data_IF_905978720571
#
_entry.id   IF_905978720571
#
_cell.length_a   1.000
_cell.length_b   1.000
_cell.length_c   1.000
_cell.angle_alpha   90.00
_cell.angle_beta   90.00
_cell.angle_gamma   90.00
#
_symmetry.space_group_name_H-M   'P 1'
#
loop_
_entity.id
_entity.type
_entity.pdbx_description
1 polymer ?
#
# COMPACT_ATOMS: atom_id res chain seq x y z
N UNK A 1 1.33 -11.29 24.76
CA UNK A 1 0.96 -11.05 23.55
C UNK A 1 1.98 -10.87 22.80
N UNK A 2 2.15 -11.73 21.86
CA UNK A 2 3.19 -11.65 20.63
C UNK A 2 3.93 -9.90 20.14
N UNK A 3 4.81 -9.45 20.81
CA UNK A 3 5.31 -7.65 20.12
C UNK A 3 5.82 -8.00 18.99
N UNK A 4 5.28 -8.90 18.17
CA UNK A 4 5.75 -8.69 16.83
C UNK A 4 4.54 -7.80 15.50
N UNK A 5 5.95 -7.23 14.98
CA UNK A 5 5.19 -6.10 14.48
C UNK A 5 4.77 -7.28 12.90
N UNK A 6 3.50 -6.97 12.21
CA UNK A 6 2.91 -7.70 10.77
C UNK A 6 3.58 -6.84 9.86
N UNK A 7 4.08 -7.49 8.69
CA UNK A 7 4.35 -6.95 7.41
C UNK A 7 3.64 -7.18 6.45
N UNK A 8 3.86 -6.18 4.86
CA UNK A 8 3.32 -6.16 4.45
C UNK A 8 3.37 -8.01 3.59
N UNK A 9 2.06 -7.94 3.13
CA UNK A 9 2.13 -9.56 1.89
C UNK A 9 2.93 -10.08 1.30
N UNK A 10 3.58 -10.93 1.41
CA UNK A 10 4.56 -11.36 0.35
C UNK A 10 3.91 -11.48 -1.35
N UNK A 11 4.88 -11.79 -2.07
CA UNK A 11 4.32 -12.42 -3.65
C UNK A 11 3.61 -13.82 -3.65
N UNK A 12 3.80 -14.31 -2.10
CA UNK A 12 3.27 -15.47 -2.14
C UNK A 12 1.74 -15.44 -1.42
N UNK A 13 1.40 -14.29 -1.33
CA UNK A 13 0.26 -13.80 -0.35
C UNK A 13 0.46 -14.20 1.16
N UNK A 14 1.89 -14.69 1.55
CA UNK A 14 1.65 -14.80 2.80
C UNK A 14 1.85 -14.01 3.61
N UNK A 15 1.78 -13.34 5.11
CA UNK A 15 2.15 -12.47 5.76
C UNK A 15 3.15 -12.79 6.81
N UNK A 16 4.54 -11.84 6.75
CA UNK A 16 5.91 -12.27 7.57
C UNK A 16 5.34 -11.28 9.22
N UNK A 17 6.06 -11.72 9.77
CA UNK A 17 6.14 -10.98 11.39
C UNK A 17 8.13 -10.60 11.41
N UNK A 18 7.87 -9.20 12.07
CA UNK A 18 9.22 -8.45 12.14
C UNK A 18 9.34 -8.23 14.17
N UNK A 19 10.32 -8.19 14.62
CA UNK A 19 10.57 -7.66 15.79
C UNK A 19 10.09 -5.52 15.44
N UNK A 20 9.40 -5.07 16.42
CA UNK A 20 9.66 -4.15 16.46
C UNK A 20 10.68 -3.07 16.16
N UNK A 21 11.41 -2.08 15.92
CA UNK A 21 12.43 -1.35 15.47
C UNK A 21 13.28 -2.36 15.33
N UNK A 22 14.89 -1.48 14.89
CA UNK A 22 15.81 -2.30 13.93
C UNK A 22 15.35 -2.35 12.66
N UNK A 23 16.60 -3.09 11.87
CA UNK A 23 16.63 -2.78 10.30
C UNK A 23 15.82 -3.54 9.28
N UNK A 24 14.63 -4.39 9.90
CA UNK A 24 13.46 -4.74 9.33
C UNK A 24 12.46 -4.21 9.52
N UNK A 25 12.51 -3.35 10.94
CA UNK A 25 11.10 -2.80 10.93
C UNK A 25 11.25 -1.53 9.80
N UNK A 26 12.27 -1.02 9.94
CA UNK A 26 12.74 0.43 9.23
C UNK A 26 12.59 0.08 7.91
N UNK A 27 12.98 -1.32 7.45
CA UNK A 27 12.53 -1.61 5.71
C UNK A 27 11.44 -1.87 5.36
N UNK A 28 10.91 -2.00 6.36
CA UNK A 28 9.60 -2.47 6.21
C UNK A 28 8.87 -1.04 6.07
N UNK A 29 9.06 0.04 7.33
CA UNK A 29 8.16 1.19 7.14
C UNK A 29 8.80 2.09 5.37
N UNK A 30 10.12 2.02 5.02
CA UNK A 30 10.45 2.33 3.80
C UNK A 30 9.36 1.69 2.66
N UNK A 31 9.29 0.79 2.62
CA UNK A 31 8.28 -0.54 1.93
C UNK A 31 6.60 0.47 1.63
N UNK A 32 6.36 0.35 2.85
CA UNK A 32 5.51 1.23 2.95
C UNK A 32 4.95 2.79 2.71
N UNK A 33 6.34 3.30 2.76
CA UNK A 33 5.95 4.52 2.37
C UNK A 33 6.19 4.78 0.76
N UNK A 34 7.31 3.75 0.06
CA UNK A 34 7.28 3.39 -1.76
C UNK A 34 5.77 3.02 -2.08
N UNK A 35 5.23 2.13 -1.28
CA UNK A 35 3.65 1.93 -1.57
C UNK A 35 2.64 2.83 -1.74
N UNK A 36 2.89 3.46 -0.86
CA UNK A 36 2.21 5.19 -0.67
C UNK A 36 2.74 5.89 -2.03
N UNK A 37 3.80 6.52 -2.33
CA UNK A 37 4.50 7.65 -2.93
C UNK A 37 3.96 6.56 -4.08
N UNK A 38 3.94 5.28 -4.46
CA UNK A 38 3.35 4.89 -6.15
C UNK A 38 1.74 5.06 -6.01
N UNK A 39 1.20 4.56 -5.42
CA UNK A 39 -0.25 5.35 -5.37
C UNK A 39 -0.36 6.71 -5.78
N UNK A 40 0.24 7.18 -5.13
CA UNK A 40 0.14 8.87 -5.36
C UNK A 40 0.16 9.60 -6.63
N UNK A 41 1.26 9.20 -6.72
CA UNK A 41 1.69 8.90 -8.51
C UNK A 41 0.47 8.61 -9.33
N UNK A 42 0.51 7.15 -9.30
CA UNK A 42 -0.89 6.99 -10.46
C UNK A 42 -2.42 7.14 -9.95
N UNK A 43 -2.55 8.05 -9.00
CA UNK A 43 -3.89 8.69 -8.57
C UNK A 43 -3.21 10.26 -9.38
N UNK A 44 -2.55 10.41 -9.45
CA UNK A 44 -2.10 11.99 -10.05
C UNK A 44 -2.08 11.71 -11.66
N UNK A 45 -1.66 10.61 -12.32
CA UNK A 45 -2.05 10.32 -13.46
C UNK A 45 -3.48 10.13 -14.07
N UNK A 46 -3.86 9.11 -13.18
CA UNK A 46 -6.12 8.48 -13.43
C UNK A 46 -6.25 9.69 -12.96
N UNK A 47 -5.96 11.10 -12.50
CA UNK A 47 -6.81 12.46 -12.29
C UNK A 47 -6.50 13.50 -13.99
N UNK A 48 -5.09 13.49 -14.03
CA UNK A 48 -4.59 14.13 -15.36
C UNK A 48 -6.26 13.10 -16.67
N UNK A 49 -5.69 12.18 -16.94
CA UNK A 49 -6.19 11.36 -18.07
C UNK A 49 -7.88 11.38 -17.53
N UNK A 50 -8.66 11.61 -16.57
CA UNK A 50 -10.01 11.58 -16.58
C UNK A 50 -10.36 13.18 -16.84
N UNK A 51 -9.50 14.10 -16.81
CA UNK A 51 -9.87 15.80 -16.94
C UNK A 51 -9.71 15.37 -18.26
N UNK A 52 -9.45 14.84 -19.51
CA UNK A 52 -8.59 14.32 -20.80
C UNK A 52 -9.97 14.31 -21.53
N UNK A 53 -9.92 13.76 -22.91
CA UNK A 53 -10.54 13.45 -23.78
C UNK A 53 -11.13 11.62 -23.07
N UNK A 54 -12.32 11.10 -23.59
CA UNK A 54 -12.79 9.92 -23.26
C UNK A 54 -12.07 8.84 -23.80
N UNK A 55 -11.13 8.18 -22.84
CA UNK A 55 -10.60 6.98 -23.44
C UNK A 55 -11.52 6.16 -23.59
N UNK A 56 -10.47 5.18 -24.88
CA UNK A 56 -11.09 4.33 -25.28
C UNK A 56 -11.47 2.85 -23.84
N UNK A 57 -11.96 1.60 -24.40
CA UNK A 57 -12.17 0.76 -23.21
C UNK A 57 -11.09 0.04 -22.60
N UNK A 58 -10.07 -0.16 -23.75
CA UNK A 58 -8.80 -0.89 -23.14
C UNK A 58 -7.67 0.21 -22.46
N UNK A 59 -7.73 1.26 -22.41
CA UNK A 59 -7.18 2.35 -21.89
C UNK A 59 -7.87 2.37 -20.46
N UNK A 60 -9.16 2.57 -20.33
CA UNK A 60 -10.33 2.53 -19.50
C UNK A 60 -9.41 1.42 -18.23
N UNK A 61 -9.53 -0.09 -18.91
CA UNK A 61 -9.27 -1.14 -18.55
C UNK A 61 -8.08 -0.96 -17.40
N UNK A 62 -7.04 -0.96 -18.28
CA UNK A 62 -5.30 -0.80 -17.95
C UNK A 62 -5.54 0.54 -16.56
N UNK A 63 -6.26 1.61 -16.88
CA UNK A 63 -6.44 2.64 -15.70
C UNK A 63 -7.38 1.83 -14.71
N UNK A 64 -8.01 1.20 -14.86
CA UNK A 64 -8.65 0.73 -13.15
C UNK A 64 -7.81 -0.29 -12.71
N UNK A 65 -7.25 -1.37 -13.63
CA UNK A 65 -6.37 -2.06 -12.70
C UNK A 65 -5.15 -1.51 -11.71
N UNK A 66 -4.16 -0.83 -12.86
CA UNK A 66 -3.61 0.20 -11.91
C UNK A 66 -4.33 0.81 -10.92
N UNK A 67 -5.19 1.90 -10.90
CA UNK A 67 -5.75 2.29 -9.38
C UNK A 67 -5.91 1.19 -8.41
N UNK A 68 -6.88 -0.11 -8.70
CA UNK A 68 -7.16 -1.20 -8.25
C UNK A 68 -6.20 -1.63 -7.16
N UNK A 69 -4.91 -2.10 -7.96
CA UNK A 69 -3.49 -2.74 -7.48
C UNK A 69 -3.14 -1.55 -6.24
N UNK A 70 -3.17 -0.42 -6.89
CA UNK A 70 -2.67 0.90 -5.63
C UNK A 70 -3.92 0.86 -4.61
N UNK A 71 -4.46 0.94 -4.53
CA UNK A 71 -5.66 1.18 -3.77
C UNK A 71 -5.47 -0.46 -2.71
N UNK A 72 -5.67 -1.57 -3.39
CA UNK A 72 -5.14 -2.81 -2.28
C UNK A 72 -3.42 -1.90 -1.66
N UNK A 73 -3.00 -2.20 -2.23
CA UNK A 73 -1.48 -1.42 -1.14
C UNK A 73 -1.63 -0.32 0.13
N UNK A 74 -2.64 0.64 -0.91
CA UNK A 74 -3.01 1.85 0.40
C UNK A 74 -4.05 0.87 1.40
N UNK A 75 -4.71 0.37 1.08
CA UNK A 75 -5.83 -0.18 2.30
C UNK A 75 -4.78 -1.05 3.42
N UNK A 76 -3.87 -2.16 2.60
CA UNK A 76 -3.22 -2.95 3.48
C UNK A 76 -2.26 -1.95 4.51
N UNK A 77 -1.51 -1.24 3.59
CA UNK A 77 -0.64 -0.09 4.98
C UNK A 77 -1.53 0.76 5.82
N UNK A 78 -2.87 1.14 5.48
CA UNK A 78 -3.66 1.60 6.64
C UNK A 78 -3.77 0.93 7.28
N UNK A 79 -4.50 -0.44 7.03
CA UNK A 79 -4.49 -1.36 8.20
C UNK A 79 -3.13 -1.70 9.06
N UNK A 80 -2.36 -1.85 8.22
CA UNK A 80 -0.79 -2.12 9.57
C UNK A 80 -0.28 -1.03 10.40
N UNK A 81 -0.78 0.43 9.82
CA UNK A 81 -0.39 1.57 10.58
C UNK A 81 -1.20 1.70 11.51
N UNK A 82 -2.54 1.41 11.71
CA UNK A 82 -4.04 1.26 12.42
C UNK A 82 -3.47 0.11 13.59
N UNK A 83 -3.32 -1.07 13.30
CA UNK A 83 -2.66 -2.24 13.65
C UNK A 83 -1.11 -1.74 15.51
N UNK A 84 -0.36 -0.68 14.67
CA UNK A 84 0.74 -0.12 15.44
C UNK A 84 -0.09 0.75 16.76
N UNK A 85 -1.04 1.87 15.82
CA UNK A 85 -1.82 2.64 16.69
C UNK A 85 -2.58 2.16 17.56
N UNK A 86 -2.96 0.84 17.42
CA UNK A 86 -3.67 0.36 18.66
C UNK A 86 -2.80 -0.28 19.76
N UNK A 87 -1.79 -1.28 19.05
CA UNK A 87 -0.80 -1.62 20.47
C UNK A 87 0.32 -0.58 21.00
N UNK A 88 -0.33 0.94 20.30
CA UNK A 88 0.30 1.71 21.25
C UNK A 88 -0.21 2.37 22.63
N UNK A 89 -1.71 2.52 22.02
CA UNK A 89 -3.06 2.62 23.48
C UNK A 89 -3.21 1.82 24.49
N UNK A 90 -2.27 0.42 24.19
CA UNK A 90 -2.56 -0.49 25.28
C UNK A 90 -1.48 -0.55 26.37
#
# INVERSE_FOLDING_TARGET
MSGLRRMLPGADGRTGFCQPGGMVAAMSDAIENDLLQSAAVVLGLVREVLAGPHLTADESWVMLRRTAECLADAVNVAELRGERLAAADD
#
